data_IF_759847554046
#
_entry.id   IF_759847554046
#
_cell.length_a   1.000
_cell.length_b   1.000
_cell.length_c   1.000
_cell.angle_alpha   90.00
_cell.angle_beta   90.00
_cell.angle_gamma   90.00
#
_symmetry.space_group_name_H-M   'P 1'
#
loop_
_entity.id
_entity.type
_entity.pdbx_description
1 polymer ?
#
# COMPACT_ATOMS: atom_id res chain seq x y z
N UNK A 1 -25.22 -54.69 12.06
CA UNK A 1 -25.83 -53.92 11.17
C UNK A 1 -26.55 -52.78 12.31
N UNK A 2 -26.34 -51.17 12.10
CA UNK A 2 -25.74 -50.21 11.73
C UNK A 2 -25.20 -49.14 12.89
N UNK A 3 -24.06 -48.87 12.77
CA UNK A 3 -23.56 -47.48 12.67
C UNK A 3 -24.45 -45.97 13.58
N UNK A 4 -23.77 -45.67 14.28
CA UNK A 4 -24.32 -44.15 14.57
C UNK A 4 -23.29 -43.52 15.63
N UNK A 5 -22.28 -42.36 15.45
CA UNK A 5 -22.95 -41.43 14.29
C UNK A 5 -21.84 -40.76 13.85
N UNK A 6 -21.68 -40.54 12.49
CA UNK A 6 -21.14 -39.26 11.41
C UNK A 6 -20.98 -38.13 12.19
N UNK A 7 -20.02 -37.76 12.97
CA UNK A 7 -19.75 -36.40 13.23
C UNK A 7 -19.47 -35.80 12.06
N UNK A 8 -19.84 -34.68 11.27
CA UNK A 8 -19.69 -34.05 10.12
C UNK A 8 -18.25 -33.13 10.81
N UNK A 9 -17.48 -33.33 10.26
CA UNK A 9 -16.14 -32.32 10.25
C UNK A 9 -16.37 -31.52 9.54
N UNK A 10 -16.77 -30.00 9.92
CA UNK A 10 -16.69 -28.74 9.49
C UNK A 10 -14.90 -28.78 8.79
N UNK A 11 -15.62 -28.89 7.25
CA UNK A 11 -14.51 -28.16 7.12
C UNK A 11 -14.54 -27.09 6.61
N UNK A 12 -14.10 -26.13 7.75
CA UNK A 12 -14.19 -24.65 7.34
C UNK A 12 -13.47 -24.27 6.48
N UNK A 13 -13.75 -24.12 5.32
CA UNK A 13 -13.48 -23.76 4.06
C UNK A 13 -12.52 -22.60 4.53
N UNK A 14 -10.83 -22.55 4.15
CA UNK A 14 -9.99 -20.96 4.73
C UNK A 14 -10.62 -20.05 3.40
N UNK A 15 -11.50 -19.10 4.73
CA UNK A 15 -12.09 -17.64 3.51
C UNK A 15 -11.38 -17.48 2.64
N UNK A 16 -11.93 -16.87 1.43
CA UNK A 16 -10.54 -15.85 0.13
C UNK A 16 -9.88 -15.44 1.14
N UNK A 17 -8.25 -15.92 1.29
CA UNK A 17 -7.01 -14.78 2.06
C UNK A 17 -7.78 -13.84 1.59
N UNK A 18 -8.50 -12.92 2.71
CA UNK A 18 -8.85 -11.47 2.89
C UNK A 18 -7.94 -10.82 2.38
N UNK A 19 -7.53 -10.30 1.14
CA UNK A 19 -6.50 -9.35 0.57
C UNK A 19 -6.37 -7.61 1.47
N UNK A 20 -5.44 -7.80 2.19
CA UNK A 20 -5.20 -6.79 3.02
C UNK A 20 -5.93 -5.55 2.75
N UNK A 21 -6.21 -4.82 3.59
CA UNK A 21 -7.14 -3.65 2.55
C UNK A 21 -6.22 -2.39 2.45
N UNK A 22 -7.00 -1.45 0.92
CA UNK A 22 -5.61 -0.99 1.01
C UNK A 22 -5.87 0.23 2.00
N UNK A 23 -4.19 0.89 2.41
CA UNK A 23 -3.79 1.77 3.51
C UNK A 23 -3.24 3.20 2.69
N UNK A 24 -3.46 4.10 3.33
CA UNK A 24 -2.24 5.14 3.12
C UNK A 24 -1.09 5.23 3.33
N UNK A 25 0.12 5.56 2.21
CA UNK A 25 1.09 5.39 2.18
C UNK A 25 1.35 6.60 1.61
N UNK A 26 2.76 7.37 2.90
CA UNK A 26 3.62 8.64 1.98
C UNK A 26 4.34 8.45 1.52
N UNK A 27 4.82 8.61 0.47
CA UNK A 27 5.85 8.70 -0.82
C UNK A 27 6.66 10.04 -0.76
N UNK A 28 8.22 9.72 -0.45
CA UNK A 28 8.77 10.86 -0.26
C UNK A 28 9.86 10.83 -1.46
N UNK A 29 10.14 11.86 -1.93
CA UNK A 29 11.95 11.94 -2.78
C UNK A 29 13.02 12.11 -1.37
N UNK A 30 13.86 11.43 -1.90
CA UNK A 30 14.95 10.97 -1.05
C UNK A 30 15.90 11.89 -1.55
N UNK A 31 16.23 13.06 -2.39
CA UNK A 31 17.10 13.73 -3.08
C UNK A 31 16.54 14.81 -4.16
N UNK A 32 16.28 14.47 -5.02
CA UNK A 32 15.67 15.42 -6.17
C UNK A 32 13.87 15.16 -6.80
N UNK A 33 13.23 16.12 -6.69
CA UNK A 33 11.56 15.60 -6.75
C UNK A 33 11.42 15.03 -8.71
N UNK A 34 12.39 15.05 -9.43
CA UNK A 34 12.21 14.03 -10.57
C UNK A 34 12.15 12.34 -10.40
N UNK A 35 12.81 12.28 -9.42
CA UNK A 35 11.98 10.72 -9.10
C UNK A 35 10.41 10.48 -8.63
N UNK A 36 10.07 11.55 -8.20
CA UNK A 36 8.57 11.33 -7.70
C UNK A 36 7.96 11.79 -8.71
N UNK A 37 8.28 12.71 -9.56
CA UNK A 37 7.43 12.87 -10.88
C UNK A 37 7.43 11.79 -11.95
N UNK A 38 8.42 11.00 -12.02
CA UNK A 38 8.31 10.03 -12.68
C UNK A 38 7.53 8.96 -12.12
N UNK A 39 7.64 8.76 -10.55
CA UNK A 39 6.64 7.78 -10.10
C UNK A 39 4.62 8.22 -10.10
N UNK A 40 4.36 9.01 -9.94
CA UNK A 40 3.39 10.18 -10.18
C UNK A 40 3.09 9.52 -11.52
N UNK A 41 3.76 9.36 -12.79
CA UNK A 41 3.20 9.82 -14.16
C UNK A 41 3.32 7.70 -13.75
N UNK A 42 3.72 7.24 -13.66
CA UNK A 42 3.67 5.67 -13.85
C UNK A 42 2.23 5.19 -12.90
N UNK A 43 1.72 6.03 -12.16
CA UNK A 43 0.55 6.00 -11.29
C UNK A 43 -1.07 5.58 -12.33
N UNK A 44 -0.85 6.30 -13.52
CA UNK A 44 -1.69 6.23 -14.38
C UNK A 44 -2.08 4.75 -15.01
N UNK A 45 -0.77 4.01 -15.25
CA UNK A 45 -0.70 2.90 -15.70
C UNK A 45 -1.05 1.94 -14.38
N UNK A 46 -0.96 2.39 -13.20
CA UNK A 46 -1.13 0.65 -11.93
C UNK A 46 -2.48 1.27 -11.42
N UNK A 47 -3.68 0.45 -11.67
CA UNK A 47 -4.59 0.92 -11.06
C UNK A 47 -4.93 0.20 -9.53
N UNK A 48 -4.01 -0.48 -9.61
CA UNK A 48 -3.87 -0.41 -7.96
C UNK A 48 -3.01 0.02 -6.62
N UNK A 49 -2.66 1.14 -7.46
CA UNK A 49 -2.42 2.51 -6.50
C UNK A 49 -2.78 3.81 -6.80
N UNK A 50 -3.72 4.41 -5.63
CA UNK A 50 -4.06 5.69 -6.27
C UNK A 50 -3.95 6.82 -5.69
N UNK A 51 -3.56 7.71 -6.22
CA UNK A 51 -3.07 9.29 -6.29
C UNK A 51 -4.07 9.58 -5.24
N UNK A 52 -3.94 10.09 -3.65
CA UNK A 52 -4.50 10.87 -2.72
C UNK A 52 -4.01 11.99 -2.60
N UNK A 53 -3.10 12.39 -2.67
CA UNK A 53 -3.06 13.97 -2.33
C UNK A 53 -1.10 14.03 -3.09
N UNK A 54 -1.00 15.08 -3.42
CA UNK A 54 0.49 15.60 -3.63
C UNK A 54 0.62 16.69 -3.18
N UNK A 55 1.78 16.84 -2.32
CA UNK A 55 2.14 17.68 -1.43
C UNK A 55 3.86 18.42 -1.74
N UNK A 56 3.65 19.56 -2.68
CA UNK A 56 4.81 20.07 -3.07
C UNK A 56 4.86 21.35 -3.00
N UNK A 57 5.76 22.61 -3.44
CA UNK A 57 5.64 23.65 -3.23
C UNK A 57 5.29 24.21 -4.99
N UNK A 58 4.24 24.52 -5.50
CA UNK A 58 3.32 25.26 -6.40
C UNK A 58 4.20 25.98 -7.31
N UNK A 59 5.23 25.69 -6.91
CA UNK A 59 6.07 26.26 -8.03
C UNK A 59 7.26 25.37 -8.26
N UNK A 60 7.17 23.91 -8.05
CA UNK A 60 8.72 23.24 -8.25
C UNK A 60 8.03 21.70 -8.69
N UNK A 61 9.00 20.59 -8.57
CA UNK A 61 8.49 19.38 -8.32
C UNK A 61 8.09 19.09 -6.93
N UNK A 62 7.12 17.99 -7.13
CA UNK A 62 6.18 17.58 -5.86
C UNK A 62 7.62 16.92 -4.52
N UNK A 63 7.68 17.29 -3.24
CA UNK A 63 8.76 16.62 -2.66
C UNK A 63 8.06 14.99 -1.78
N UNK A 64 6.69 15.02 -1.92
CA UNK A 64 5.54 14.32 -0.96
C UNK A 64 4.35 14.14 -1.64
N UNK A 65 4.19 12.49 -1.73
CA UNK A 65 2.92 12.23 -2.26
C UNK A 65 2.06 11.19 -1.33
N UNK A 66 0.87 11.24 -0.98
CA UNK A 66 0.03 10.68 -0.39
C UNK A 66 -0.30 9.52 -1.42
N UNK A 67 -0.14 7.96 -1.35
CA UNK A 67 -1.42 6.93 -2.22
C UNK A 67 -1.83 6.30 -1.33
N UNK A 68 -2.90 5.56 -1.87
CA UNK A 68 -3.47 4.18 -1.47
C UNK A 68 -3.39 3.23 -2.33
N UNK A 69 -2.92 2.17 -1.44
CA UNK A 69 -2.51 0.86 -1.93
C UNK A 69 -2.17 -0.09 -0.72
N UNK A 70 -2.46 -1.31 -1.49
CA UNK A 70 -2.72 -2.68 -0.38
C UNK A 70 -0.88 -2.89 -0.23
N UNK A 71 -0.64 -3.21 1.37
CA UNK A 71 0.53 -3.43 1.35
C UNK A 71 1.55 -4.08 0.99
N UNK A 72 1.05 -5.39 0.30
CA UNK A 72 2.05 -6.29 -0.72
C UNK A 72 2.70 -5.27 -1.77
N UNK A 73 1.87 -4.26 -2.76
CA UNK A 73 2.31 -3.43 -3.54
C UNK A 73 3.17 -2.10 -2.66
N UNK A 74 2.49 -1.92 -1.75
CA UNK A 74 3.47 -0.78 -0.98
C UNK A 74 5.08 -1.38 -0.47
N UNK A 75 5.37 -2.41 -0.08
CA UNK A 75 6.49 -3.37 -0.13
C UNK A 75 7.17 -3.56 -1.39
N UNK A 76 6.19 -4.06 -2.75
CA UNK A 76 7.08 -3.90 -3.88
C UNK A 76 7.59 -2.24 -4.22
N UNK A 77 6.62 -1.60 -3.92
CA UNK A 77 7.14 -0.25 -3.95
C UNK A 77 8.81 0.44 -3.53
N UNK A 78 8.79 -0.30 -2.42
CA UNK A 78 9.74 -0.09 -1.48
C UNK A 78 10.83 -0.66 -1.93
N UNK A 79 10.87 -1.71 -2.36
CA UNK A 79 11.50 -2.76 -2.67
C UNK A 79 12.64 -1.86 -4.42
N UNK A 80 11.47 -1.80 -5.11
CA UNK A 80 11.69 -1.18 -6.74
C UNK A 80 12.31 0.43 -6.82
N UNK A 81 11.55 1.35 -5.46
CA UNK A 81 11.86 2.80 -5.74
C UNK A 81 13.48 3.13 -4.09
N UNK A 82 14.48 2.53 -4.66
CA UNK A 82 15.73 3.32 -3.84
C UNK A 82 15.73 4.77 -3.47
N UNK A 83 15.33 5.60 -4.70
CA UNK A 83 15.77 6.65 -4.47
C UNK A 83 13.88 7.56 -4.24
N UNK A 84 13.23 6.86 -3.18
CA UNK A 84 11.86 7.42 -2.85
C UNK A 84 11.56 6.07 -1.40
N UNK A 85 11.25 7.47 -0.48
CA UNK A 85 11.05 6.86 1.48
C UNK A 85 9.77 6.61 1.11
N UNK A 86 9.21 5.53 1.30
CA UNK A 86 7.48 4.78 1.38
C UNK A 86 7.64 4.03 3.05
N UNK A 87 6.32 5.05 3.33
CA UNK A 87 6.51 4.86 4.52
C UNK A 87 4.37 4.95 4.73
N UNK A 88 3.70 3.94 6.11
CA UNK A 88 2.30 4.37 6.12
C UNK A 88 2.09 5.35 6.69
N UNK A 89 1.46 6.15 6.07
CA UNK A 89 0.47 7.31 6.49
C UNK A 89 -0.70 6.84 7.84
N UNK A 90 0.34 6.83 8.89
CA UNK A 90 -0.64 6.34 10.37
C UNK A 90 -0.54 7.47 11.39
N UNK A 91 -1.61 7.36 12.50
CA UNK A 91 -1.15 8.23 13.64
C UNK A 91 0.07 8.53 14.10
N UNK A 92 0.88 9.48 14.05
CA UNK A 92 1.82 9.67 15.09
C UNK A 92 1.34 8.76 15.84
N UNK A 93 2.35 7.92 16.68
CA UNK A 93 2.02 6.95 17.80
C UNK A 93 2.98 7.91 19.02
N UNK A 94 2.48 9.19 19.25
CA UNK A 94 2.62 8.96 20.67
C UNK A 94 2.86 8.31 21.44
N UNK A 95 4.03 7.51 21.73
CA UNK A 95 3.97 6.84 22.81
C UNK A 95 3.70 7.20 24.18
N UNK A 96 2.98 6.49 25.19
CA UNK A 96 2.82 6.69 26.15
C UNK A 96 3.57 6.99 27.17
#
# INVERSE_FOLDING_TARGET
MPQSSSRPFQGGTPGPAARPAPGRYIVRATDDGGALGAFIDSLGANPAIRLVETIGPGAGPPHTVVVETDPDTAEQLRRNHNQLTIEPDGPLSLFD
#
